data_IF_789508320807
#
_entry.id   IF_789508320807
#
_cell.length_a   1.000
_cell.length_b   1.000
_cell.length_c   1.000
_cell.angle_alpha   90.00
_cell.angle_beta   90.00
_cell.angle_gamma   90.00
#
_symmetry.space_group_name_H-M   'P 1'
#
loop_
_entity.id
_entity.type
_entity.pdbx_description
1 polymer ?
#
# COMPACT_ATOMS: atom_id res chain seq x y z
N UNK A 1 9.50 25.21 -71.96
CA UNK A 1 8.71 26.23 -70.55
C UNK A 1 8.48 25.04 -69.62
N UNK A 2 9.27 24.96 -68.93
CA UNK A 2 8.95 23.83 -67.11
C UNK A 2 7.95 24.29 -66.29
N UNK A 3 6.34 24.11 -66.43
CA UNK A 3 6.09 24.59 -65.37
C UNK A 3 5.56 23.96 -64.40
N UNK A 4 6.87 24.26 -63.38
CA UNK A 4 6.78 23.55 -61.74
C UNK A 4 5.38 24.21 -60.78
N UNK A 5 4.69 22.96 -60.17
CA UNK A 5 4.15 23.34 -59.81
C UNK A 5 4.19 23.51 -58.09
N UNK A 6 3.41 24.57 -57.18
CA UNK A 6 3.97 24.44 -55.80
C UNK A 6 3.48 23.53 -55.19
N UNK A 7 4.47 23.13 -54.70
CA UNK A 7 4.66 22.23 -53.30
C UNK A 7 3.58 23.04 -52.39
N UNK A 8 2.65 21.96 -51.97
CA UNK A 8 1.83 22.94 -50.94
C UNK A 8 2.33 22.30 -49.70
N UNK A 9 3.16 23.03 -48.90
CA UNK A 9 3.58 23.14 -47.21
C UNK A 9 2.18 22.29 -46.72
N UNK A 10 2.53 21.18 -46.37
CA UNK A 10 1.94 20.65 -44.80
C UNK A 10 2.57 21.35 -43.36
N UNK A 11 1.87 21.57 -43.23
CA UNK A 11 1.52 22.66 -42.14
C UNK A 11 0.86 21.64 -41.19
N UNK A 12 1.75 20.85 -40.77
CA UNK A 12 1.08 19.85 -39.20
C UNK A 12 0.27 21.16 -38.36
N UNK A 13 -1.17 20.51 -38.08
CA UNK A 13 -1.66 20.98 -36.92
C UNK A 13 -0.63 20.32 -35.97
N UNK A 14 -0.18 21.69 -34.98
CA UNK A 14 1.02 21.42 -33.67
C UNK A 14 -0.43 20.25 -33.16
N UNK A 15 -0.33 19.00 -32.98
CA UNK A 15 -0.98 18.43 -31.58
C UNK A 15 -0.76 19.18 -30.17
N UNK A 16 -2.26 19.81 -29.97
CA UNK A 16 -1.67 20.72 -28.63
C UNK A 16 -1.43 20.05 -27.46
N UNK A 17 -0.34 19.41 -26.88
CA UNK A 17 0.42 18.82 -26.40
C UNK A 17 -0.37 18.75 -25.00
N UNK A 18 -1.57 17.92 -24.71
CA UNK A 18 -2.16 17.79 -23.35
C UNK A 18 -1.42 17.45 -22.15
N UNK A 19 -1.36 18.55 -21.33
CA UNK A 19 -1.05 18.91 -19.75
C UNK A 19 -1.65 18.27 -19.21
N UNK A 20 -0.85 17.52 -18.00
CA UNK A 20 -1.35 16.49 -16.83
C UNK A 20 -1.02 17.34 -16.18
N UNK A 21 -1.89 17.76 -14.99
CA UNK A 21 -1.24 17.93 -13.77
C UNK A 21 -1.19 16.84 -12.58
N UNK A 22 0.13 16.69 -12.03
CA UNK A 22 0.06 15.08 -11.15
C UNK A 22 0.82 15.91 -10.38
N UNK A 23 0.59 15.64 -9.04
CA UNK A 23 1.03 16.05 -7.76
C UNK A 23 2.03 14.76 -6.96
N UNK A 24 3.32 14.41 -6.50
CA UNK A 24 3.77 13.79 -5.91
C UNK A 24 4.00 13.69 -4.52
N UNK A 25 3.76 12.41 -3.90
CA UNK A 25 4.34 12.07 -2.50
C UNK A 25 4.35 11.21 -2.33
N UNK A 26 5.44 11.50 -0.85
CA UNK A 26 6.01 9.57 -0.21
C UNK A 26 5.34 9.46 1.04
N UNK A 27 5.31 7.79 1.70
CA UNK A 27 4.92 7.55 2.75
C UNK A 27 5.83 6.54 2.84
N UNK A 28 7.12 7.09 4.05
CA UNK A 28 8.05 6.41 4.03
C UNK A 28 9.07 5.73 3.34
N UNK A 29 9.33 6.55 1.76
CA UNK A 29 9.79 5.96 0.94
C UNK A 29 9.01 5.37 -0.45
N UNK A 30 8.21 5.11 0.03
CA UNK A 30 7.62 4.32 -0.86
C UNK A 30 6.40 6.00 -1.36
N UNK A 31 6.67 5.62 -2.68
CA UNK A 31 5.97 7.25 -3.43
C UNK A 31 5.21 7.21 -4.61
N UNK A 32 4.07 7.91 -4.39
CA UNK A 32 3.13 7.64 -5.62
C UNK A 32 2.53 8.89 -5.88
N UNK A 33 2.29 8.79 -7.67
CA UNK A 33 1.38 10.45 -8.12
C UNK A 33 0.13 10.71 -7.52
N UNK A 34 -0.40 11.09 -7.69
CA UNK A 34 -1.83 11.89 -7.41
C UNK A 34 -2.06 12.35 -8.82
N UNK A 35 -3.40 11.53 -9.53
CA UNK A 35 -3.86 11.85 -10.36
C UNK A 35 -5.16 12.35 -10.07
N UNK A 36 -5.60 13.26 -10.13
CA UNK A 36 -6.65 14.60 -9.79
C UNK A 36 -7.80 14.52 -11.34
N UNK A 37 -8.82 13.49 -11.47
CA UNK A 37 -9.66 13.65 -12.34
C UNK A 37 -10.48 15.02 -13.14
N UNK A 38 -10.25 16.05 -11.87
CA UNK A 38 -11.07 17.47 -11.97
C UNK A 38 -10.02 18.14 -12.11
N UNK A 39 -8.52 17.99 -12.27
CA UNK A 39 -7.60 18.39 -13.02
C UNK A 39 -7.34 18.14 -14.10
N UNK A 40 -8.04 17.23 -14.41
CA UNK A 40 -6.77 16.10 -15.85
C UNK A 40 -8.40 15.74 -16.79
N UNK A 41 -8.13 15.91 -17.63
CA UNK A 41 -9.42 15.41 -18.95
C UNK A 41 -9.33 13.89 -19.30
N UNK A 42 -7.74 13.57 -19.53
CA UNK A 42 -7.39 12.21 -19.73
C UNK A 42 -7.56 10.58 -18.71
N UNK A 43 -8.34 9.88 -19.22
CA UNK A 43 -8.80 8.83 -18.47
C UNK A 43 -7.39 8.13 -18.30
N UNK A 44 -6.89 7.24 -16.83
CA UNK A 44 -6.22 6.81 -16.49
C UNK A 44 -6.40 5.15 -17.63
N UNK A 45 -5.59 4.77 -17.57
CA UNK A 45 -5.16 3.33 -18.31
C UNK A 45 -4.08 2.64 -17.98
N UNK A 46 -4.03 0.99 -17.54
CA UNK A 46 -2.89 0.59 -17.60
C UNK A 46 -1.61 0.98 -18.30
N UNK A 47 -1.60 1.31 -19.39
CA UNK A 47 -0.34 1.42 -19.99
C UNK A 47 -0.28 2.88 -19.63
N UNK A 48 -1.23 3.62 -19.34
CA UNK A 48 -0.58 5.33 -19.34
C UNK A 48 -0.37 4.92 -17.80
N UNK A 49 -0.41 4.55 -16.88
CA UNK A 49 0.00 4.09 -15.49
C UNK A 49 1.41 3.49 -15.41
N UNK A 50 1.59 2.49 -15.98
CA UNK A 50 2.98 1.92 -16.47
C UNK A 50 3.97 2.78 -17.04
N UNK A 51 3.48 3.92 -17.90
CA UNK A 51 4.33 5.10 -18.58
C UNK A 51 4.55 6.08 -17.76
N UNK A 52 3.35 6.66 -16.72
CA UNK A 52 3.79 7.39 -16.24
C UNK A 52 4.94 6.65 -14.83
N UNK A 53 4.13 5.60 -14.14
CA UNK A 53 4.78 4.83 -13.10
C UNK A 53 6.48 4.90 -13.79
N UNK A 54 7.01 4.95 -14.76
CA UNK A 54 8.13 4.23 -15.29
C UNK A 54 9.40 5.36 -14.85
N UNK A 55 9.96 5.05 -14.25
CA UNK A 55 11.26 5.50 -13.47
C UNK A 55 12.28 6.93 -14.76
N UNK A 56 12.32 6.12 -15.91
CA UNK A 56 13.67 6.34 -16.99
C UNK A 56 12.95 6.79 -18.25
N UNK A 57 11.63 6.71 -18.40
CA UNK A 57 10.53 7.20 -19.52
C UNK A 57 9.35 8.19 -18.96
N UNK A 58 9.02 7.72 -17.69
CA UNK A 58 7.82 8.62 -17.29
C UNK A 58 8.15 9.72 -16.29
N UNK A 59 7.45 9.71 -15.48
CA UNK A 59 7.80 10.67 -14.10
C UNK A 59 8.30 9.44 -12.70
N UNK A 60 7.94 8.76 -12.61
CA UNK A 60 8.49 7.48 -11.74
C UNK A 60 8.01 7.54 -10.54
N UNK A 61 7.40 6.46 -10.41
CA UNK A 61 6.20 6.03 -8.73
C UNK A 61 6.03 4.84 -8.31
N UNK A 62 5.81 4.21 -7.63
CA UNK A 62 5.48 3.20 -7.06
C UNK A 62 4.15 2.53 -7.35
N UNK A 63 3.46 3.86 -7.80
CA UNK A 63 1.75 3.85 -8.21
C UNK A 63 0.94 5.05 -8.29
N UNK A 64 0.20 4.99 -8.40
CA UNK A 64 -1.20 6.24 -8.57
C UNK A 64 -1.96 6.42 -7.68
N UNK A 65 -2.45 7.01 -7.44
CA UNK A 65 -3.70 7.55 -6.90
C UNK A 65 -4.28 8.18 -7.36
N UNK A 66 -6.02 7.70 -7.96
CA UNK A 66 -6.46 8.42 -8.39
C UNK A 66 -8.08 8.72 -8.12
N UNK A 67 -8.14 10.26 -7.80
CA UNK A 67 -8.64 10.77 -7.48
C UNK A 67 -8.63 12.22 -6.77
N UNK A 68 -9.55 13.09 -6.35
CA UNK A 68 -11.08 12.57 -5.56
C UNK A 68 -12.04 12.43 -6.20
N UNK A 69 -12.52 10.94 -6.28
CA UNK A 69 -14.38 11.22 -7.32
C UNK A 69 -14.92 11.05 -5.78
N UNK A 70 -15.52 12.87 -6.14
CA UNK A 70 -16.82 13.28 -5.10
C UNK A 70 -18.08 13.15 -5.66
N UNK A 71 -19.11 12.45 -4.81
CA UNK A 71 -20.37 11.90 -5.36
C UNK A 71 -20.85 11.91 -3.82
N UNK A 72 -21.78 12.69 -3.91
CA UNK A 72 -22.91 12.52 -2.32
C UNK A 72 -22.07 12.80 -0.98
N UNK A 73 -21.10 13.77 -0.63
CA UNK A 73 -20.29 13.77 0.41
C UNK A 73 -19.12 12.73 0.80
N UNK A 74 -19.38 11.48 -0.58
CA UNK A 74 -18.36 10.73 -0.29
C UNK A 74 -17.11 11.11 -1.08
N UNK A 75 -15.93 10.88 -0.60
CA UNK A 75 -14.70 11.05 -0.83
C UNK A 75 -13.84 9.34 -1.36
N UNK A 76 -13.78 9.45 -3.02
CA UNK A 76 -13.57 7.81 -3.65
C UNK A 76 -12.54 8.05 -4.22
N UNK A 77 -11.44 7.25 -3.83
CA UNK A 77 -10.20 6.74 -4.57
C UNK A 77 -10.05 5.40 -5.01
N UNK A 78 -9.01 5.90 -6.50
CA UNK A 78 -8.19 4.41 -6.50
C UNK A 78 -6.91 4.25 -6.72
N UNK A 79 -6.55 3.05 -6.44
CA UNK A 79 -5.03 2.45 -6.39
C UNK A 79 -4.18 1.87 -7.61
N UNK A 80 -3.61 2.55 -8.48
CA UNK A 80 -3.17 1.51 -9.42
C UNK A 80 -1.68 1.00 -9.02
N UNK A 81 -0.92 -0.04 -8.81
CA UNK A 81 0.02 -0.37 -9.17
C UNK A 81 0.72 0.34 -10.22
N UNK A 82 2.06 0.22 -10.10
CA UNK A 82 3.09 0.63 -11.34
C UNK A 82 2.81 -0.37 -12.52
N UNK A 83 2.75 -1.20 -12.43
CA UNK A 83 2.20 -2.36 -13.58
C UNK A 83 0.91 -2.64 -14.31
N UNK A 84 -0.01 -1.63 -13.89
CA UNK A 84 -1.07 -1.25 -14.27
C UNK A 84 -2.41 -1.67 -13.59
N UNK A 85 -2.09 -2.51 -12.93
CA UNK A 85 -3.20 -3.50 -11.78
C UNK A 85 -3.97 -2.66 -10.69
N UNK A 86 -4.79 -2.80 -10.43
CA UNK A 86 -5.48 -2.21 -9.42
C UNK A 86 -5.23 -2.70 -7.78
N UNK A 87 -5.15 -2.48 -6.89
CA UNK A 87 -5.58 -2.67 -5.57
C UNK A 87 -5.89 -2.35 -4.73
N UNK A 88 -7.18 -2.74 -3.68
CA UNK A 88 -7.65 -2.39 -3.00
C UNK A 88 -7.69 -1.69 -1.83
N UNK A 89 -5.78 -1.86 -1.41
CA UNK A 89 -5.84 -1.28 -0.14
C UNK A 89 -4.18 -0.84 -0.03
N UNK A 90 -4.14 -0.03 0.07
CA UNK A 90 -2.49 0.61 0.24
C UNK A 90 -2.55 1.66 1.57
N UNK A 91 -1.92 1.30 2.46
CA UNK A 91 -1.52 1.84 4.00
C UNK A 91 -0.58 3.74 3.49
N UNK A 92 0.15 3.13 2.96
CA UNK A 92 1.20 4.25 2.48
C UNK A 92 0.12 5.69 1.24
N UNK A 93 -0.42 4.49 0.33
CA UNK A 93 -0.89 5.33 -0.37
C UNK A 93 -2.04 6.16 0.17
N UNK A 94 -3.11 5.55 1.35
CA UNK A 94 -4.58 6.39 1.69
C UNK A 94 -3.80 7.37 2.37
N UNK A 95 -2.44 7.48 3.06
CA UNK A 95 -2.14 8.58 3.58
C UNK A 95 -1.90 9.51 3.03
N UNK A 96 -1.03 9.15 1.74
CA UNK A 96 -0.54 10.02 0.52
C UNK A 96 -1.63 10.75 0.18
N UNK A 97 -3.25 10.20 -0.16
CA UNK A 97 -4.15 10.60 -0.21
C UNK A 97 -5.05 11.33 -0.11
N UNK A 98 -4.54 11.55 1.93
CA UNK A 98 -5.59 12.08 3.03
C UNK A 98 -4.44 13.19 2.90
N UNK A 99 -3.39 13.50 2.68
CA UNK A 99 -2.57 14.92 2.56
C UNK A 99 -2.64 15.26 1.34
N UNK A 100 -2.42 14.80 0.34
CA UNK A 100 -3.16 15.31 -0.97
C UNK A 100 -4.98 16.12 -1.11
N UNK A 101 -5.72 15.79 -0.49
CA UNK A 101 -7.25 16.02 -0.13
C UNK A 101 -6.96 16.98 0.71
N UNK A 102 -5.77 17.52 1.51
CA UNK A 102 -5.38 18.62 2.45
C UNK A 102 -5.41 19.49 1.68
N UNK A 103 -4.07 19.77 1.40
CA UNK A 103 -3.46 20.71 0.32
C UNK A 103 -3.69 21.41 -0.93
N UNK A 104 -4.53 20.48 -1.24
CA UNK A 104 -5.60 20.68 -2.40
C UNK A 104 -7.11 21.54 -2.32
N UNK A 105 -6.98 21.38 -0.55
CA UNK A 105 -8.83 22.39 -0.52
C UNK A 105 -8.99 21.28 -0.45
N UNK A 106 -9.81 19.91 -0.76
CA UNK A 106 -10.94 18.81 -0.52
C UNK A 106 -11.59 18.98 1.03
N UNK A 107 -10.51 18.88 1.65
CA UNK A 107 -11.00 18.47 3.17
C UNK A 107 -10.12 19.69 3.97
N UNK A 108 -11.07 20.09 5.18
CA UNK A 108 -10.60 21.16 5.81
C UNK A 108 -10.74 20.56 7.26
N UNK A 109 -11.62 19.55 7.85
CA UNK A 109 -12.33 18.78 8.79
C UNK A 109 -11.27 17.78 9.02
N UNK A 110 -10.80 17.73 10.71
CA UNK A 110 -10.16 16.69 11.38
C UNK A 110 -9.94 15.02 10.72
N UNK A 111 -11.50 14.81 11.38
CA UNK A 111 -11.85 13.55 10.91
C UNK A 111 -12.85 13.38 9.50
N UNK A 112 -12.41 12.65 8.56
CA UNK A 112 -13.42 12.13 7.19
C UNK A 112 -12.72 10.55 7.09
N UNK A 113 -13.74 10.15 5.82
CA UNK A 113 -13.73 8.76 5.40
C UNK A 113 -13.31 9.01 3.89
N UNK A 114 -12.48 8.11 3.63
CA UNK A 114 -12.41 7.89 2.48
C UNK A 114 -12.88 6.65 2.00
N UNK A 115 -12.83 6.35 0.15
CA UNK A 115 -13.56 4.67 0.26
C UNK A 115 -12.68 4.10 -1.21
N UNK A 116 -12.18 3.43 -0.92
CA UNK A 116 -11.18 2.92 -1.83
C UNK A 116 -12.35 1.26 -2.18
N UNK A 117 -11.61 0.56 -3.19
CA UNK A 117 -11.76 -0.88 -3.52
C UNK A 117 -12.21 -1.86 -2.10
N UNK A 118 -11.53 -1.43 -1.60
CA UNK A 118 -11.26 -2.23 -0.09
C UNK A 118 -11.72 -1.83 1.19
N UNK A 119 -12.99 -1.06 0.99
CA UNK A 119 -13.97 -0.35 1.81
C UNK A 119 -13.32 0.96 1.98
N UNK A 120 -14.44 1.24 3.50
CA UNK A 120 -14.04 2.60 4.20
C UNK A 120 -12.82 2.72 4.97
N UNK A 121 -12.55 3.64 4.48
CA UNK A 121 -10.86 3.84 6.08
C UNK A 121 -11.27 5.36 6.47
N UNK A 122 -11.49 5.24 7.84
CA UNK A 122 -11.15 6.76 8.56
C UNK A 122 -9.63 7.06 8.76
N UNK A 123 -10.03 8.57 8.55
CA UNK A 123 -8.74 9.31 8.79
C UNK A 123 -9.19 10.49 9.68
N UNK A 124 -7.91 10.56 10.52
CA UNK A 124 -7.84 11.76 11.53
C UNK A 124 -6.27 12.50 11.42
N UNK A 125 -6.36 13.14 11.00
CA UNK A 125 -5.33 14.27 10.92
C UNK A 125 -4.73 14.80 12.62
N UNK A 126 -3.63 14.79 12.89
CA UNK A 126 -2.92 15.04 13.74
C UNK A 126 -2.02 15.96 13.68
N UNK A 127 -2.13 16.85 12.65
CA UNK A 127 -1.37 18.00 13.11
C UNK A 127 -2.15 18.92 12.15
N UNK A 128 -1.98 20.24 12.10
CA UNK A 128 -2.61 21.47 11.09
C UNK A 128 -2.53 21.10 9.35
N UNK A 129 -1.03 20.77 9.07
CA UNK A 129 0.00 20.99 7.71
C UNK A 129 -1.09 19.20 7.38
N UNK A 130 -1.49 18.29 7.97
CA UNK A 130 -1.92 17.29 7.16
C UNK A 130 -1.24 15.99 7.13
N UNK A 131 0.66 16.43 7.49
CA UNK A 131 1.58 15.91 7.31
C UNK A 131 1.73 14.41 8.17
N UNK A 132 1.33 14.69 9.40
CA UNK A 132 0.89 13.33 10.42
C UNK A 132 -0.24 13.24 10.55
N UNK A 133 -0.70 11.77 10.36
CA UNK A 133 -2.44 11.31 10.40
C UNK A 133 -2.41 9.41 10.73
N UNK A 134 -3.61 9.82 11.22
CA UNK A 134 -4.11 8.06 11.73
C UNK A 134 -5.23 7.69 10.78
N UNK A 135 -5.01 6.51 10.69
CA UNK A 135 -6.23 5.60 9.11
C UNK A 135 -6.57 4.29 9.91
N UNK A 136 -7.46 4.32 9.71
CA UNK A 136 -8.22 3.02 10.09
C UNK A 136 -7.92 1.72 8.80
N UNK A 137 -7.31 0.61 9.87
CA UNK A 137 -6.63 -0.28 8.40
C UNK A 137 -8.10 -1.59 8.17
N UNK A 138 -8.62 -1.10 8.95
CA UNK A 138 -9.65 -2.55 9.09
C UNK A 138 -9.55 -3.25 10.51
N UNK A 139 -10.25 -4.58 10.76
CA UNK A 139 -10.17 -5.31 11.02
C UNK A 139 -8.99 -6.33 11.07
N UNK A 140 -8.12 -7.00 11.94
CA UNK A 140 -7.34 -7.90 11.25
C UNK A 140 -8.03 -9.19 12.04
N UNK A 141 -7.98 -10.38 11.04
CA UNK A 141 -8.80 -11.75 10.66
C UNK A 141 -7.87 -12.81 10.14
N UNK A 142 -7.83 -13.67 11.36
CA UNK A 142 -6.60 -14.86 11.09
C UNK A 142 -7.36 -16.18 10.69
N UNK A 143 -8.52 -15.65 10.17
CA UNK A 143 -9.44 -17.33 9.86
C UNK A 143 -8.52 -17.25 7.99
N UNK A 144 -9.00 -18.49 8.06
CA UNK A 144 -8.11 -19.32 6.88
C UNK A 144 -9.09 -18.71 5.35
N UNK A 145 -9.73 -19.07 5.69
CA UNK A 145 -11.19 -18.49 4.24
C UNK A 145 -10.75 -16.56 4.14
N UNK A 146 -10.86 -16.09 5.04
CA UNK A 146 -10.92 -14.54 5.22
C UNK A 146 -8.99 -14.28 4.79
N UNK A 147 -8.15 -15.67 4.67
CA UNK A 147 -6.97 -15.12 4.48
C UNK A 147 -5.99 -15.69 3.27
N UNK A 148 -7.29 -15.96 2.81
CA UNK A 148 -7.52 -18.01 1.34
C UNK A 148 -6.23 -18.41 1.59
N UNK A 149 -6.51 -19.32 2.64
CA UNK A 149 -5.50 -20.72 2.97
C UNK A 149 -6.08 -21.97 2.51
N UNK A 150 -5.83 -22.45 1.77
CA UNK A 150 -6.23 -24.07 1.52
C UNK A 150 -5.99 -25.02 2.72
N UNK A 151 -7.40 -25.75 3.13
CA UNK A 151 -7.73 -26.70 3.83
C UNK A 151 -9.31 -26.18 4.97
N UNK A 152 -9.48 -26.49 5.83
CA UNK A 152 -10.64 -26.88 6.70
C UNK A 152 -10.38 -24.91 7.12
N UNK A 153 -11.63 -24.21 7.41
CA UNK A 153 -11.46 -23.21 8.33
C UNK A 153 -11.00 -23.44 9.58
N UNK A 154 -10.20 -22.37 9.62
CA UNK A 154 -9.38 -22.71 11.69
C UNK A 154 -8.66 -21.19 11.59
N UNK A 155 -8.37 -20.92 12.69
CA UNK A 155 -7.34 -19.91 12.81
C UNK A 155 -6.27 -20.33 12.47
N UNK A 156 -5.14 -19.40 11.56
CA UNK A 156 -3.65 -19.91 11.61
C UNK A 156 -3.06 -19.26 12.62
N UNK A 157 -2.40 -19.35 13.61
CA UNK A 157 -1.77 -18.86 14.54
C UNK A 157 -0.85 -19.69 15.39
N UNK A 158 0.58 -19.38 14.65
CA UNK A 158 1.40 -20.21 15.05
C UNK A 158 2.04 -21.46 14.54
N UNK A 159 1.28 -21.80 13.19
CA UNK A 159 1.13 -23.67 12.40
C UNK A 159 2.58 -23.47 11.78
N UNK A 160 2.88 -24.39 11.88
CA UNK A 160 4.09 -24.98 11.21
C UNK A 160 3.48 -25.20 9.65
N UNK A 161 4.37 -24.28 8.90
CA UNK A 161 4.02 -24.82 7.48
C UNK A 161 5.83 -24.40 6.95
N UNK A 162 5.80 -25.28 5.61
CA UNK A 162 7.43 -25.44 5.04
C UNK A 162 7.35 -24.46 3.88
N UNK A 163 8.26 -23.90 3.60
CA UNK A 163 8.79 -23.01 2.88
C UNK A 163 10.42 -23.52 2.15
N UNK A 164 10.69 -23.65 0.86
CA UNK A 164 11.86 -24.30 0.75
C UNK A 164 12.33 -25.36 1.19
N UNK A 165 11.81 -26.34 1.70
CA UNK A 165 12.01 -27.25 2.36
C UNK A 165 12.36 -27.56 4.04
N UNK A 166 11.93 -25.89 4.25
CA UNK A 166 12.63 -25.77 5.80
C UNK A 166 11.05 -25.19 6.93
N UNK A 167 10.59 -25.87 7.78
CA UNK A 167 9.74 -25.65 8.63
C UNK A 167 9.54 -24.38 8.83
N UNK A 168 8.43 -23.30 9.09
CA UNK A 168 8.46 -22.10 10.14
C UNK A 168 7.34 -21.94 10.81
N UNK A 169 7.66 -21.51 11.86
CA UNK A 169 5.82 -21.43 12.44
C UNK A 169 5.34 -19.62 12.37
N UNK A 170 4.17 -19.96 11.44
CA UNK A 170 3.55 -18.99 10.63
C UNK A 170 2.72 -18.64 11.85
N UNK A 171 2.47 -17.38 11.16
CA UNK A 171 0.70 -16.81 11.81
C UNK A 171 -0.03 -15.88 10.39
N UNK A 172 -0.83 -16.33 10.01
CA UNK A 172 -1.50 -15.74 8.86
C UNK A 172 -3.21 -15.17 9.40
N UNK A 173 -2.99 -13.92 8.58
CA UNK A 173 -3.96 -13.00 8.81
C UNK A 173 -4.27 -11.97 7.65
N UNK A 174 -5.72 -11.71 7.61
CA UNK A 174 -5.72 -10.40 6.69
C UNK A 174 -6.17 -8.95 7.24
N UNK A 175 -5.47 -7.99 7.04
CA UNK A 175 -5.68 -7.02 6.99
C UNK A 175 -6.81 -6.48 5.89
N UNK A 176 -7.54 -6.76 5.12
CA UNK A 176 -8.02 -6.43 3.66
C UNK A 176 -7.10 -7.07 2.69
N UNK A 177 -5.90 -7.91 2.77
CA UNK A 177 -5.26 -7.99 1.87
C UNK A 177 -4.35 -9.67 2.90
N UNK A 178 -4.30 -10.70 2.16
CA UNK A 178 -3.42 -11.63 3.11
C UNK A 178 -2.18 -11.32 3.26
N UNK A 179 -1.70 -11.58 4.51
CA UNK A 179 -0.32 -11.82 5.24
C UNK A 179 -0.21 -12.95 5.56
N UNK A 180 1.59 -13.84 5.83
CA UNK A 180 2.13 -14.25 6.30
C UNK A 180 3.35 -13.67 7.09
N UNK A 181 3.24 -14.05 8.44
CA UNK A 181 4.18 -13.50 9.34
C UNK A 181 4.85 -14.58 10.44
N UNK A 182 5.88 -14.14 10.27
CA UNK A 182 7.01 -15.45 10.67
C UNK A 182 7.80 -14.59 11.99
N UNK A 183 7.44 -15.20 13.28
CA UNK A 183 8.74 -14.48 14.21
C UNK A 183 9.83 -14.97 14.47
N UNK A 184 10.99 -14.09 14.56
CA UNK A 184 12.30 -14.69 14.60
C UNK A 184 13.00 -13.99 15.21
N UNK A 185 14.16 -14.69 15.78
CA UNK A 185 15.37 -13.63 16.60
C UNK A 185 16.42 -12.70 15.54
N UNK A 186 16.66 -13.41 14.40
CA UNK A 186 17.03 -12.39 13.42
C UNK A 186 16.56 -11.99 11.99
N UNK A 187 16.55 -11.13 11.91
CA UNK A 187 15.83 -11.00 10.32
C UNK A 187 17.28 -9.99 9.35
N UNK A 188 16.47 -10.16 8.12
CA UNK A 188 17.07 -9.79 7.24
C UNK A 188 16.38 -9.61 5.56
N UNK A 189 16.81 -8.75 4.64
CA UNK A 189 16.27 -8.52 3.79
C UNK A 189 16.78 -10.04 3.17
N UNK A 190 17.97 -10.44 3.17
CA UNK A 190 17.99 -11.83 2.10
C UNK A 190 17.06 -12.95 2.69
N UNK A 191 17.14 -12.97 4.19
CA UNK A 191 16.05 -14.16 4.98
C UNK A 191 14.68 -13.84 4.27
N UNK A 192 14.35 -12.54 4.56
CA UNK A 192 12.42 -12.19 3.56
C UNK A 192 12.49 -12.95 1.98
N UNK A 193 13.66 -12.63 1.57
CA UNK A 193 13.39 -12.56 -0.10
C UNK A 193 13.73 -14.11 0.23
N UNK A 194 14.27 -14.69 0.68
CA UNK A 194 14.52 -16.24 0.40
C UNK A 194 13.19 -17.03 0.47
N UNK A 195 12.57 -16.21 1.79
CA UNK A 195 11.35 -16.90 2.18
C UNK A 195 10.19 -16.73 1.30
N UNK A 196 9.99 -15.16 1.21
CA UNK A 196 8.81 -14.66 0.21
C UNK A 196 9.22 -15.52 -0.88
N UNK A 197 9.80 -15.88 -1.71
CA UNK A 197 9.77 -16.67 -2.85
C UNK A 197 8.87 -17.92 -2.89
N UNK A 198 9.23 -18.46 -1.95
CA UNK A 198 8.64 -19.55 -1.60
C UNK A 198 7.22 -20.13 -0.84
N UNK A 199 7.04 -18.67 -0.71
CA UNK A 199 5.51 -18.43 0.23
C UNK A 199 4.81 -17.65 -0.81
N UNK A 200 4.97 -16.54 -1.33
CA UNK A 200 4.35 -15.92 -2.32
C UNK A 200 3.75 -17.20 -3.26
N UNK A 201 4.39 -18.29 -4.14
CA UNK A 201 3.39 -19.07 -4.81
C UNK A 201 3.62 -20.64 -4.22
N UNK A 202 3.38 -20.78 -2.72
CA UNK A 202 3.02 -21.67 -2.18
C UNK A 202 1.81 -22.15 -2.52
N UNK A 203 1.15 -23.91 -2.56
CA UNK A 203 0.21 -24.41 -3.06
C UNK A 203 -0.98 -24.31 -1.85
N UNK A 204 -0.62 -23.48 -0.50
CA UNK A 204 -1.56 -22.83 0.58
C UNK A 204 -1.95 -22.07 0.58
N UNK A 205 -1.24 -21.16 -0.64
CA UNK A 205 -1.81 -19.69 -0.30
C UNK A 205 -1.99 -19.60 -2.40
N UNK A 206 -3.20 -20.17 -2.72
CA UNK A 206 -4.01 -19.99 -4.20
C UNK A 206 -4.15 -18.33 -4.62
N UNK A 207 -4.08 -17.12 -3.76
CA UNK A 207 -4.43 -16.14 -4.14
C UNK A 207 -2.64 -15.40 -3.93
N UNK A 208 -1.59 -16.14 -3.08
CA UNK A 208 -0.53 -15.63 -3.18
C UNK A 208 -1.12 -15.05 -1.90
N UNK A 209 0.61 -14.56 -1.28
CA UNK A 209 0.59 -13.81 0.47
C UNK A 209 1.58 -12.93 -0.12
N UNK A 210 1.47 -11.81 1.48
CA UNK A 210 3.01 -10.69 1.56
C UNK A 210 3.11 -11.72 2.52
N UNK A 211 4.38 -11.84 2.64
CA UNK A 211 5.55 -12.70 3.80
C UNK A 211 5.62 -11.38 4.58
N UNK A 212 5.73 -11.55 5.98
CA UNK A 212 7.02 -10.48 7.10
C UNK A 212 7.44 -11.23 7.73
N UNK A 213 8.75 -11.19 8.25
CA UNK A 213 9.67 -11.66 8.78
C UNK A 213 9.93 -10.21 10.43
N UNK A 214 9.67 -11.05 11.27
CA UNK A 214 9.09 -10.32 12.05
C UNK A 214 10.19 -10.57 14.00
N UNK A 215 10.70 -9.40 14.44
CA UNK A 215 11.53 -9.49 15.31
C UNK A 215 11.00 -8.42 16.50
N UNK A 216 10.88 -9.32 17.67
CA UNK A 216 10.08 -8.52 19.05
C UNK A 216 11.21 -7.61 19.46
N UNK A 217 11.49 -6.42 19.49
CA UNK A 217 12.66 -6.13 20.53
C UNK A 217 12.38 -6.01 22.22
N UNK A 218 11.12 -5.25 22.32
CA UNK A 218 10.32 -5.33 23.65
C UNK A 218 8.76 -5.44 23.51
N UNK A 219 7.99 -4.71 24.49
CA UNK A 219 6.68 -5.34 24.35
C UNK A 219 6.06 -4.07 23.74
N UNK A 220 6.48 -2.91 23.28
CA UNK A 220 6.27 -2.10 22.52
C UNK A 220 7.19 -1.12 21.39
N UNK A 221 7.62 -2.37 20.93
CA UNK A 221 8.51 -2.10 19.65
C UNK A 221 8.77 -3.52 18.78
N UNK A 222 8.87 -3.34 17.90
CA UNK A 222 8.85 -4.74 17.11
C UNK A 222 9.69 -4.04 15.46
N UNK A 223 10.51 -4.98 14.78
CA UNK A 223 11.58 -4.69 14.19
C UNK A 223 10.11 -5.61 12.54
N UNK A 224 10.53 -5.42 11.31
CA UNK A 224 9.75 -5.61 10.28
C UNK A 224 10.61 -6.33 9.19
N UNK A 225 11.27 -6.96 8.24
CA UNK A 225 11.57 -7.07 6.54
C UNK A 225 9.77 -7.44 5.86
N UNK A 226 9.30 -6.87 4.71
CA UNK A 226 8.48 -7.14 4.02
C UNK A 226 9.26 -7.79 2.35
N UNK A 227 8.28 -8.91 2.14
CA UNK A 227 8.37 -9.39 0.54
C UNK A 227 6.84 -9.39 -0.12
N UNK A 228 6.37 -8.23 -0.35
CA UNK A 228 4.91 -8.30 -0.82
C UNK A 228 4.29 -8.59 -2.26
N UNK A 229 3.15 -9.24 -2.07
CA UNK A 229 3.20 -10.34 -3.22
C UNK A 229 3.03 -9.63 -4.29
N UNK A 230 3.54 -9.87 -5.46
CA UNK A 230 3.58 -9.38 -7.26
C UNK A 230 4.62 -8.28 -6.97
N UNK A 231 4.70 -7.63 -5.66
CA UNK A 231 5.88 -6.31 -6.05
C UNK A 231 7.61 -6.93 -5.26
N UNK A 232 7.60 -8.04 -4.76
CA UNK A 232 8.65 -8.78 -4.03
C UNK A 232 9.15 -7.69 -2.60
N UNK A 233 10.38 -7.77 -2.48
CA UNK A 233 10.74 -6.82 -1.29
C UNK A 233 10.96 -5.59 -1.49
N UNK A 234 9.88 -4.52 -0.20
CA UNK A 234 9.59 -3.22 0.15
C UNK A 234 10.46 -2.82 0.89
N UNK A 235 11.12 -1.42 0.86
CA UNK A 235 11.33 -0.98 2.32
C UNK A 235 10.56 -0.29 3.33
N UNK A 236 8.77 -0.46 2.82
CA UNK A 236 8.10 -0.22 3.59
C UNK A 236 6.42 -0.54 3.40
N UNK A 237 5.78 -1.17 4.22
CA UNK A 237 4.32 -1.97 4.13
C UNK A 237 3.49 -1.16 5.26
N UNK A 238 2.79 -0.28 4.58
CA UNK A 238 1.61 -0.36 5.44
C UNK A 238 1.03 -1.47 6.03
N UNK A 239 0.30 -2.17 5.07
CA UNK A 239 -0.73 -3.13 5.47
C UNK A 239 0.41 -4.13 5.92
N UNK A 240 1.48 -4.73 5.40
CA UNK A 240 2.78 -5.66 6.42
C UNK A 240 2.78 -5.34 7.51
N UNK A 241 3.05 -4.03 8.20
CA UNK A 241 3.34 -3.49 9.55
C UNK A 241 1.99 -3.46 10.36
N UNK A 242 0.90 -3.42 10.00
CA UNK A 242 -0.40 -3.75 10.54
C UNK A 242 -0.98 -5.40 10.91
N UNK A 243 -0.42 -6.23 9.61
CA UNK A 243 0.10 -7.66 9.61
C UNK A 243 0.89 -8.10 10.76
N UNK A 244 2.16 -7.59 11.23
CA UNK A 244 3.05 -7.86 11.96
C UNK A 244 2.62 -7.46 13.19
N UNK A 245 2.04 -6.28 13.50
CA UNK A 245 1.48 -5.25 14.48
C UNK A 245 0.58 -6.76 15.17
N UNK A 246 -0.59 -6.89 14.63
CA UNK A 246 -1.88 -7.44 15.07
C UNK A 246 -1.28 -9.07 15.24
N UNK A 247 -0.44 -9.92 14.53
CA UNK A 247 0.30 -10.94 15.01
C UNK A 247 1.12 -10.88 16.12
N UNK A 248 1.92 -10.21 16.58
CA UNK A 248 2.47 -9.72 17.71
C UNK A 248 1.43 -9.57 19.06
N UNK A 249 0.53 -8.92 18.97
CA UNK A 249 -0.33 -8.59 20.12
C UNK A 249 -1.01 -10.07 19.84
N UNK A 250 -1.59 -10.75 19.03
CA UNK A 250 -2.27 -12.00 19.03
C UNK A 250 -1.53 -12.94 19.99
N UNK A 251 -0.40 -12.64 19.49
CA UNK A 251 0.70 -14.12 20.55
C UNK A 251 1.38 -13.45 21.84
N UNK A 252 0.51 -12.31 22.06
CA UNK A 252 0.96 -11.89 23.66
C UNK A 252 2.28 -11.58 23.66
N UNK A 253 2.87 -10.85 22.53
CA UNK A 253 4.39 -10.53 22.48
C UNK A 253 4.75 -8.46 23.16
N UNK A 254 3.53 -8.31 22.55
CA UNK A 254 3.52 -6.73 22.55
C UNK A 254 2.40 -6.35 23.17
N UNK A 255 2.28 -5.77 24.05
CA UNK A 255 1.24 -4.28 23.88
C UNK A 255 0.43 -4.18 23.16
N UNK A 256 -1.24 -3.40 23.22
CA UNK A 256 -2.12 -3.02 21.95
C UNK A 256 -1.61 -1.92 21.20
N UNK A 257 -0.65 -1.11 21.72
CA UNK A 257 0.49 -0.04 20.97
C UNK A 257 1.58 -0.02 20.98
N UNK A 258 2.03 0.01 19.66
CA UNK A 258 3.59 -0.27 19.71
C UNK A 258 4.15 0.66 18.44
N UNK A 259 5.30 0.45 18.17
CA UNK A 259 6.30 0.96 17.18
C UNK A 259 6.88 -0.27 16.26
N UNK A 260 6.24 0.04 15.17
CA UNK A 260 6.41 -1.30 13.94
C UNK A 260 7.85 -0.21 13.25
N UNK A 261 9.71 -0.58 13.63
CA UNK A 261 10.58 -0.55 12.66
C UNK A 261 10.58 -1.43 11.23
N UNK A 262 10.60 -0.29 9.98
CA UNK A 262 11.50 -1.23 8.56
C UNK A 262 12.32 -0.38 8.61
N UNK A 263 13.21 -1.19 7.42
CA UNK A 263 14.35 -0.28 6.65
C UNK A 263 13.64 1.26 5.64
N UNK A 264 12.57 1.44 5.53
CA UNK A 264 12.41 2.67 5.27
C UNK A 264 11.43 3.95 6.36
N UNK A 265 11.03 3.35 7.38
CA UNK A 265 10.94 4.07 8.69
C UNK A 265 10.18 3.58 9.65
N UNK A 266 9.52 4.13 10.63
CA UNK A 266 8.38 3.80 11.52
C UNK A 266 7.05 3.71 11.62
N UNK A 267 6.37 3.15 11.87
CA UNK A 267 5.17 3.78 11.84
C UNK A 267 4.48 3.00 13.54
N UNK A 268 3.35 3.92 13.76
CA UNK A 268 2.43 3.81 15.16
C UNK A 268 1.73 2.86 14.85
N UNK A 269 1.27 1.81 15.77
CA UNK A 269 0.28 0.85 15.31
C UNK A 269 -0.45 0.80 16.88
N UNK A 270 -1.88 0.52 16.45
CA UNK A 270 -2.93 0.29 17.73
C UNK A 270 -3.59 -0.59 17.07
N UNK A 271 -3.68 -1.62 18.04
CA UNK A 271 -4.56 -2.61 18.11
C UNK A 271 -5.71 -2.34 18.82
N UNK A 272 -7.29 -2.17 18.60
CA UNK A 272 -8.18 -1.91 19.66
C UNK A 272 -9.00 -3.55 20.18
N UNK A 273 -9.74 -2.84 21.32
CA UNK A 273 -10.47 -4.53 21.48
C UNK A 273 -11.16 -5.18 20.52
N UNK A 274 -12.00 -4.44 19.57
CA UNK A 274 -12.30 -5.08 18.58
C UNK A 274 -11.71 -5.49 17.59
N UNK A 275 -10.55 -5.55 17.57
CA UNK A 275 -9.83 -6.04 16.85
C UNK A 275 -9.37 -5.11 15.20
N UNK A 276 -9.57 -3.74 15.12
CA UNK A 276 -10.04 -2.20 14.36
C UNK A 276 -7.15 -2.62 14.66
N UNK A 277 -7.07 -2.20 13.39
CA UNK A 277 -5.95 -1.83 13.38
C UNK A 277 -5.85 -0.15 13.35
N UNK A 278 -5.30 0.49 13.79
CA UNK A 278 -5.07 2.02 13.50
C UNK A 278 -3.48 2.29 13.45
N UNK A 279 -3.44 2.79 12.47
CA UNK A 279 -1.94 3.21 12.11
C UNK A 279 -1.82 4.63 11.75
N UNK A 280 -0.85 5.04 12.55
CA UNK A 280 -0.14 6.44 12.30
C UNK A 280 1.27 6.85 11.56
N UNK A 281 1.61 7.33 10.99
CA UNK A 281 2.42 7.80 10.23
C UNK A 281 2.54 8.89 9.55
N UNK A 282 3.85 9.52 9.20
CA UNK A 282 4.32 10.87 8.15
C UNK A 282 3.97 10.70 6.82
N UNK A 283 4.19 11.85 6.10
CA UNK A 283 3.89 11.94 5.05
C UNK A 283 4.77 13.26 4.54
N UNK A 284 5.49 13.01 3.14
CA UNK A 284 6.01 14.16 2.78
C UNK A 284 5.40 14.68 1.23
N UNK A 285 5.49 15.30 0.61
CA UNK A 285 5.37 16.20 -0.80
C UNK A 285 6.65 16.05 -1.23
N UNK A 286 7.08 15.87 -2.52
CA UNK A 286 8.55 15.20 -2.92
C UNK A 286 8.86 16.42 -3.88
#
# INVERSE_FOLDING_TARGET
>A
MNTAKPQKSICGEREQAMRLTIEKYHGLGNDYLVYDPNKNKLALTPSRVQLLCNRNFGVGADGILEGPVMENDRISMVIWNSDGSRTENSGNGVRIFAKYLKDAGYVQKKDFTIHSEGGEIDIHYLNEEGTRLKASMGKASFWSDEVPVTGPRREIINETMVFGRIPYPVTCLSVGNPHLVILMDEISKELVCRIGKYSENARQFPEKINTQIMKVLDRTHIQTEVYERGAGYTLASGSGCCAAAAAAYRLGLTDPKMIVQMPGGTLELEIREDGNVLMTGDVGYV
#
